data_IF_917933990221
#
_entry.id   IF_917933990221
#
_cell.length_a   1.000
_cell.length_b   1.000
_cell.length_c   1.000
_cell.angle_alpha   90.00
_cell.angle_beta   90.00
_cell.angle_gamma   90.00
#
_symmetry.space_group_name_H-M   'P 1'
#
loop_
_entity.id
_entity.type
_entity.pdbx_description
1 polymer ?
#
# COMPACT_ATOMS: atom_id res chain seq x y z
N UNK A 1 0.17 9.74 6.97
CA UNK A 1 0.02 9.55 5.91
C UNK A 1 -0.03 10.32 5.37
N UNK A 2 0.40 10.01 3.04
CA UNK A 2 0.94 11.36 2.86
C UNK A 2 1.03 10.76 1.22
N UNK A 3 0.64 11.45 0.46
CA UNK A 3 0.77 10.67 -1.02
C UNK A 3 2.27 10.81 -1.76
N UNK A 4 2.32 9.40 -2.17
CA UNK A 4 3.29 8.63 -2.41
C UNK A 4 4.17 7.68 -0.94
N UNK A 5 3.98 7.45 -0.12
CA UNK A 5 3.98 7.06 1.20
C UNK A 5 3.34 5.49 0.34
N UNK A 6 4.65 4.41 0.63
CA UNK A 6 4.89 3.05 0.88
C UNK A 6 3.58 2.83 1.92
N UNK A 7 2.85 1.78 1.64
CA UNK A 7 2.12 1.14 2.82
C UNK A 7 2.10 -0.14 2.30
N UNK A 8 1.84 -1.10 3.65
CA UNK A 8 1.49 -2.66 3.60
C UNK A 8 -0.02 -2.92 3.74
N UNK A 9 -0.85 -3.45 2.75
CA UNK A 9 -2.02 -4.21 3.29
C UNK A 9 -1.72 -5.12 4.01
N UNK A 10 -2.63 -6.05 5.17
CA UNK A 10 -1.91 -7.33 5.99
C UNK A 10 -3.70 -8.00 5.38
N UNK A 11 -3.34 -9.42 5.30
CA UNK A 11 -3.99 -10.11 4.91
C UNK A 11 -5.26 -9.83 3.60
N UNK A 12 -4.33 -9.23 2.61
CA UNK A 12 -4.87 -8.67 1.66
C UNK A 12 -4.23 -9.36 0.39
N UNK A 13 -4.59 -9.83 -0.41
CA UNK A 13 -4.16 -10.71 -2.04
C UNK A 13 -4.64 -9.76 -2.94
N UNK A 14 -3.46 -9.17 -3.63
CA UNK A 14 -3.81 -8.50 -5.32
C UNK A 14 -3.63 -9.35 -6.44
N UNK A 15 -3.17 -10.48 -6.48
CA UNK A 15 -2.58 -10.88 -7.85
C UNK A 15 -3.28 -10.90 -8.73
N UNK A 16 -4.52 -11.35 -9.06
CA UNK A 16 -5.20 -10.69 -9.89
C UNK A 16 -6.98 -10.04 -9.63
N UNK A 17 -7.29 -10.09 -8.56
CA UNK A 17 -8.31 -9.13 -8.03
C UNK A 17 -7.77 -8.73 -6.61
N UNK A 18 -8.44 -7.92 -5.83
CA UNK A 18 -8.63 -7.61 -4.69
C UNK A 18 -9.00 -8.35 -3.71
N UNK A 19 -8.70 -9.20 -3.03
CA UNK A 19 -9.31 -10.00 -1.86
C UNK A 19 -8.74 -10.05 -0.76
N UNK A 20 -9.17 -10.45 0.63
CA UNK A 20 -9.00 -10.38 1.86
C UNK A 20 -8.51 -12.26 1.57
N UNK A 21 -7.26 -12.75 2.12
CA UNK A 21 -6.22 -13.80 2.35
C UNK A 21 -5.88 -13.57 3.35
N UNK A 22 -6.13 -14.47 4.65
CA UNK A 22 -5.23 -14.77 6.03
C UNK A 22 -3.93 -15.15 5.48
N UNK A 23 -2.59 -14.06 6.01
CA UNK A 23 -1.18 -14.48 5.49
C UNK A 23 -0.77 -14.62 4.52
N UNK A 24 -1.62 -13.75 3.35
CA UNK A 24 -1.27 -12.31 2.58
C UNK A 24 -0.68 -10.73 2.66
N UNK A 25 0.01 -10.03 2.30
CA UNK A 25 0.17 -9.30 2.03
C UNK A 25 0.51 -8.82 1.04
N UNK A 26 0.31 -7.08 0.70
CA UNK A 26 0.13 -6.40 -0.48
C UNK A 26 1.08 -5.34 0.01
N UNK A 27 1.70 -4.46 -0.74
CA UNK A 27 3.00 -3.74 -1.01
C UNK A 27 2.15 -2.09 -1.31
N UNK A 28 2.23 -1.40 -1.26
CA UNK A 28 0.93 0.25 -2.07
C UNK A 28 1.50 1.37 -2.02
N UNK A 29 1.30 2.32 -2.52
CA UNK A 29 2.13 3.86 -2.47
C UNK A 29 -0.04 4.32 -2.50
N UNK A 30 0.48 5.51 -1.38
CA UNK A 30 -1.11 6.03 -1.53
C UNK A 30 -0.87 7.13 -2.74
N UNK A 31 -1.94 7.07 -3.11
CA UNK A 31 -2.48 8.13 -4.58
C UNK A 31 -3.14 9.46 -5.11
N UNK A 32 -4.14 8.73 -3.55
CA UNK A 32 -4.76 10.46 -3.41
C UNK A 32 -5.74 10.40 -1.93
N UNK A 33 -6.43 11.51 -1.94
CA UNK A 33 -6.57 12.15 -0.28
C UNK A 33 -7.49 11.21 0.34
N UNK A 34 -7.79 11.85 1.30
CA UNK A 34 -8.93 11.74 1.82
C UNK A 34 -10.71 12.29 1.37
N UNK A 35 -11.24 11.11 1.39
CA UNK A 35 -12.85 11.48 1.09
C UNK A 35 -13.44 11.31 1.99
N UNK A 36 -14.73 12.41 2.06
CA UNK A 36 -15.97 12.39 2.75
C UNK A 36 -16.83 11.39 2.69
N UNK A 37 -16.66 10.82 1.78
CA UNK A 37 -17.40 9.56 1.87
C UNK A 37 -17.76 8.21 2.58
N UNK A 38 -18.39 7.70 2.88
CA UNK A 38 -18.83 6.20 3.70
C UNK A 38 -17.71 5.00 2.58
N UNK A 39 -17.13 4.38 3.23
CA UNK A 39 -16.13 3.50 2.38
C UNK A 39 -14.90 3.93 1.56
N UNK A 40 -14.92 5.20 1.09
CA UNK A 40 -13.61 5.93 0.31
C UNK A 40 -12.64 6.27 2.03
N UNK A 41 -11.87 6.51 1.19
CA UNK A 41 -10.25 7.29 1.95
C UNK A 41 -9.02 7.21 1.02
N UNK A 42 -8.40 7.44 1.86
CA UNK A 42 -6.75 7.80 0.59
C UNK A 42 -6.59 6.21 -0.12
N UNK A 43 -6.78 6.28 -1.44
CA UNK A 43 -6.36 5.24 -2.75
C UNK A 43 -5.00 4.75 -2.52
N UNK A 44 -4.92 3.73 -2.65
CA UNK A 44 -3.58 2.92 -2.70
C UNK A 44 -3.54 1.82 -4.33
N UNK A 45 -2.39 2.27 -4.67
CA UNK A 45 -2.22 1.38 -5.65
C UNK A 45 -1.05 0.25 -5.40
N UNK A 46 -1.29 -0.77 -5.71
CA UNK A 46 -0.28 -2.07 -5.61
C UNK A 46 0.45 -2.27 -6.24
N UNK A 47 1.62 -2.17 -5.71
CA UNK A 47 3.11 -2.34 -6.27
C UNK A 47 3.41 -4.28 -5.94
N UNK A 48 3.47 -4.34 -5.04
CA UNK A 48 3.87 -6.04 -5.03
C UNK A 48 3.17 -6.64 -3.78
N UNK A 49 2.85 -8.07 -3.91
CA UNK A 49 1.55 -9.00 -3.51
C UNK A 49 2.24 -10.14 -3.09
N UNK A 50 2.41 -11.14 -2.04
CA UNK A 50 2.25 -12.47 -1.52
C UNK A 50 1.33 -12.83 -1.18
N UNK A 51 0.45 -13.81 -2.15
CA UNK A 51 -0.55 -14.77 -1.36
C UNK A 51 0.48 -15.57 0.11
N UNK A 52 1.44 -15.62 0.00
CA UNK A 52 2.04 -17.06 0.91
C UNK A 52 3.19 -16.09 2.00
N UNK A 53 2.62 -14.75 2.09
CA UNK A 53 3.34 -13.71 3.15
C UNK A 53 5.28 -13.67 3.40
N UNK A 54 5.60 -14.40 1.99
CA UNK A 54 7.15 -14.21 1.75
C UNK A 54 7.42 -12.16 2.12
N UNK A 55 6.73 -11.13 2.00
CA UNK A 55 7.19 -9.91 1.94
C UNK A 55 6.88 -9.60 3.83
N UNK A 56 8.34 -9.45 4.09
CA UNK A 56 7.96 -8.42 5.71
C UNK A 56 8.03 -7.50 6.03
N UNK A 57 7.05 -6.56 5.80
CA UNK A 57 7.16 -5.07 5.86
C UNK A 57 8.57 -4.31 7.09
N UNK A 58 8.76 -3.05 6.38
CA UNK A 58 10.01 -2.51 7.58
C UNK A 58 9.35 -1.34 7.67
N UNK A 59 9.17 -0.61 8.96
CA UNK A 59 8.73 0.42 9.03
C UNK A 59 9.62 1.51 8.99
N UNK A 60 9.49 2.79 8.33
CA UNK A 60 10.71 3.61 8.37
C UNK A 60 9.61 4.76 8.03
N UNK A 61 10.53 6.45 7.98
CA UNK A 61 9.89 7.25 8.03
C UNK A 61 10.10 8.24 6.82
N UNK A 62 11.17 7.21 6.16
CA UNK A 62 11.72 7.60 4.63
C UNK A 62 10.73 7.30 3.67
N UNK A 63 9.91 6.57 3.98
CA UNK A 63 8.93 4.96 2.87
C UNK A 63 8.14 6.16 2.11
N UNK A 64 8.47 7.27 1.15
CA UNK A 64 7.92 7.50 0.03
C UNK A 64 8.19 8.08 -0.69
N UNK A 65 7.12 7.90 -2.10
CA UNK A 65 8.35 7.17 -3.36
C UNK A 65 9.21 9.13 -3.81
N UNK A 66 8.61 9.83 -3.40
CA UNK A 66 9.12 11.35 -3.39
C UNK A 66 10.93 11.72 -3.15
N UNK A 67 11.07 10.33 -2.15
CA UNK A 67 12.58 10.26 -2.12
C UNK A 67 13.39 9.77 -3.01
N UNK A 68 12.83 9.11 -4.05
CA UNK A 68 13.27 8.27 -4.94
C UNK A 68 13.44 8.98 -6.14
N UNK A 69 12.17 9.90 -6.97
CA UNK A 69 11.83 10.56 -7.80
C UNK A 69 12.53 12.25 -7.85
N UNK A 70 13.03 12.13 -6.72
CA UNK A 70 13.85 13.81 -6.59
C UNK A 70 12.70 14.80 -6.84
N UNK A 71 11.51 14.45 -6.19
CA UNK A 71 10.30 15.12 -5.72
C UNK A 71 10.65 16.51 -4.50
N UNK A 72 11.59 15.74 -4.05
CA UNK A 72 11.74 17.31 -2.41
C UNK A 72 13.17 18.29 -2.84
#
# INVERSE_FOLDING_TARGET
>A
LRFGDFVFLHDTDNTYGRCMKKGAGTVGIVVHGNCVIAGHGPGVTTIATSVTGKIKPVLTKDANIANYLALK
#
